data_IF_785496470916
#
_entry.id   IF_785496470916
#
_cell.length_a   1.000
_cell.length_b   1.000
_cell.length_c   1.000
_cell.angle_alpha   90.00
_cell.angle_beta   90.00
_cell.angle_gamma   90.00
#
_symmetry.space_group_name_H-M   'P 1'
#
loop_
_entity.id
_entity.type
_entity.pdbx_description
1 polymer ?
#
# COMPACT_ATOMS: atom_id res chain seq x y z
N UNK A 1 -13.73 -24.70 -9.43
CA UNK A 1 -13.63 -23.46 -10.24
C UNK A 1 -11.88 -22.84 -9.58
N UNK A 2 -10.53 -23.04 -10.04
CA UNK A 2 -9.56 -22.98 -10.05
C UNK A 2 -9.09 -22.39 -8.51
N UNK A 3 -7.91 -23.32 -7.66
CA UNK A 3 -7.32 -23.22 -6.71
C UNK A 3 -5.89 -22.84 -7.06
N UNK A 4 -6.14 -21.65 -7.59
CA UNK A 4 -4.72 -21.27 -8.22
C UNK A 4 -3.92 -20.89 -7.29
N UNK A 5 -4.42 -19.59 -6.47
CA UNK A 5 -4.13 -18.32 -5.99
C UNK A 5 -2.43 -19.62 -4.49
N UNK A 6 -3.08 -20.71 -4.62
CA UNK A 6 -2.01 -21.38 -3.74
C UNK A 6 -0.32 -21.91 -4.29
N UNK A 7 -0.75 -21.79 -5.59
CA UNK A 7 0.40 -22.45 -6.32
C UNK A 7 1.68 -21.24 -6.64
N UNK A 8 1.29 -19.65 -6.49
CA UNK A 8 2.22 -18.87 -6.71
C UNK A 8 2.96 -18.79 -5.51
N UNK A 9 2.84 -19.20 -4.27
CA UNK A 9 3.57 -18.70 -3.46
C UNK A 9 4.61 -19.85 -3.00
N UNK A 10 4.42 -20.87 -2.94
CA UNK A 10 5.38 -22.01 -2.93
C UNK A 10 6.75 -22.00 -3.78
N UNK A 11 6.79 -21.18 -5.00
CA UNK A 11 8.23 -20.73 -5.80
C UNK A 11 9.03 -20.17 -5.79
N UNK A 12 7.72 -18.55 -4.81
CA UNK A 12 8.39 -17.53 -5.14
C UNK A 12 10.14 -17.09 -4.84
N UNK A 13 10.65 -16.64 -5.67
CA UNK A 13 11.87 -16.04 -5.35
C UNK A 13 12.23 -14.71 -4.62
N UNK A 14 10.83 -13.83 -4.73
CA UNK A 14 10.93 -12.55 -4.53
C UNK A 14 11.37 -12.50 -2.93
N UNK A 15 11.93 -11.81 -2.22
CA UNK A 15 11.85 -11.49 -0.52
C UNK A 15 11.45 -10.32 -0.18
N UNK A 16 10.39 -9.80 0.24
CA UNK A 16 9.71 -8.36 0.85
C UNK A 16 10.35 -7.79 1.85
N UNK A 17 10.19 -6.59 2.15
CA UNK A 17 10.91 -5.67 3.45
C UNK A 17 10.05 -6.61 4.80
N UNK A 18 11.12 -6.66 5.57
CA UNK A 18 10.69 -7.18 7.06
C UNK A 18 9.93 -6.36 8.03
N UNK A 19 9.34 -6.55 8.60
CA UNK A 19 8.21 -5.86 9.59
C UNK A 19 9.32 -4.38 10.13
N UNK A 20 10.40 -4.18 10.65
CA UNK A 20 11.39 -2.99 10.20
C UNK A 20 11.18 -2.05 9.50
N UNK A 21 11.56 -2.82 8.57
CA UNK A 21 11.54 -1.96 7.01
C UNK A 21 10.48 -1.72 6.78
N UNK A 22 9.50 -2.11 7.02
CA UNK A 22 8.03 -1.67 6.39
C UNK A 22 7.53 -0.74 7.42
N UNK A 23 8.09 -0.73 8.89
CA UNK A 23 7.81 0.65 9.95
C UNK A 23 7.98 1.74 9.28
N UNK A 24 9.74 1.64 8.65
CA UNK A 24 10.34 2.44 8.37
C UNK A 24 9.89 3.44 7.10
N UNK A 25 9.70 2.62 6.39
CA UNK A 25 8.57 2.83 5.13
C UNK A 25 7.11 4.09 5.16
N UNK A 26 6.75 3.03 6.12
CA UNK A 26 5.23 3.76 6.81
C UNK A 26 5.92 5.24 7.22
N UNK A 27 7.09 5.35 7.89
CA UNK A 27 6.92 6.62 8.94
C UNK A 27 7.87 7.91 7.54
N UNK A 28 8.58 7.29 6.49
CA UNK A 28 8.45 8.54 5.36
C UNK A 28 7.77 8.86 4.85
N UNK A 29 6.80 7.80 4.71
CA UNK A 29 5.50 8.38 3.83
C UNK A 29 4.86 9.84 4.51
N UNK A 30 4.07 10.58 3.84
CA UNK A 30 3.71 11.66 4.11
C UNK A 30 2.07 11.19 2.89
N UNK A 31 2.46 10.94 1.54
CA UNK A 31 1.46 10.89 0.62
C UNK A 31 0.97 9.51 0.14
N UNK A 32 -0.36 9.24 0.47
CA UNK A 32 -0.39 7.69 -0.26
C UNK A 32 -1.51 7.97 -1.16
N UNK A 33 -1.31 7.23 -2.32
CA UNK A 33 -2.17 7.49 -3.37
C UNK A 33 -2.98 5.87 -3.37
N UNK A 34 -4.34 5.35 -3.47
CA UNK A 34 -4.70 4.47 -3.46
C UNK A 34 -5.61 3.70 -4.81
N UNK A 35 -4.66 2.95 -6.10
CA UNK A 35 -5.06 2.67 -7.05
C UNK A 35 -6.48 1.50 -7.12
N UNK A 36 -7.27 2.01 -7.83
CA UNK A 36 -8.40 1.01 -7.54
C UNK A 36 -9.35 1.81 -6.32
N UNK A 37 -9.19 2.67 -6.06
CA UNK A 37 -9.87 2.71 -4.98
C UNK A 37 -11.58 2.93 -5.36
N UNK A 38 -12.21 2.42 -4.45
CA UNK A 38 -13.83 2.40 -4.34
C UNK A 38 -15.14 3.15 -3.76
N UNK A 39 -15.81 3.64 -3.81
CA UNK A 39 -17.05 3.97 -3.54
C UNK A 39 -17.98 3.15 -2.70
N UNK A 40 -17.92 2.30 -3.09
CA UNK A 40 -18.76 0.99 -2.92
C UNK A 40 -18.31 0.70 -1.43
N UNK A 41 -19.36 0.60 -0.32
CA UNK A 41 -18.55 0.54 1.19
C UNK A 41 -18.20 -1.09 1.28
N UNK A 42 -18.91 -2.32 0.58
CA UNK A 42 -18.41 -3.70 0.65
C UNK A 42 -16.97 -4.01 -0.04
N UNK A 43 -16.20 -2.94 -0.31
CA UNK A 43 -15.41 -3.34 -1.08
C UNK A 43 -14.46 -2.81 -0.09
N UNK A 44 -12.95 -3.82 -0.16
CA UNK A 44 -11.73 -3.12 0.95
C UNK A 44 -10.83 -1.87 1.01
N UNK A 45 -11.17 -1.80 -0.16
CA UNK A 45 -10.14 -0.17 -0.68
C UNK A 45 -11.50 0.64 0.01
N UNK A 46 -12.65 0.71 0.24
CA UNK A 46 -13.10 1.84 0.49
C UNK A 46 -12.91 1.71 2.72
N UNK A 47 -12.90 0.75 2.88
CA UNK A 47 -12.64 0.38 4.18
C UNK A 47 -11.06 0.83 4.53
N UNK A 48 -9.81 0.29 3.70
CA UNK A 48 -9.04 1.03 4.07
C UNK A 48 -8.92 2.75 3.82
N UNK A 49 -9.22 3.02 3.00
CA UNK A 49 -9.39 5.02 2.77
C UNK A 49 -9.98 5.39 4.08
N UNK A 50 -11.19 5.00 4.35
CA UNK A 50 -11.96 5.17 5.91
C UNK A 50 -10.87 5.61 6.80
N UNK A 51 -10.36 4.25 7.19
CA UNK A 51 -8.91 4.19 8.28
C UNK A 51 -7.95 4.97 8.41
N UNK A 52 -7.59 5.24 7.14
CA UNK A 52 -6.39 6.05 6.43
C UNK A 52 -6.33 7.50 6.56
N UNK A 53 -7.96 7.74 6.32
CA UNK A 53 -8.18 8.89 6.53
C UNK A 53 -8.48 9.65 7.62
N UNK A 54 -9.15 8.95 8.99
CA UNK A 54 -9.34 9.31 10.05
C UNK A 54 -8.12 9.24 10.87
N UNK A 55 -7.51 7.81 10.35
CA UNK A 55 -6.28 7.01 11.62
C UNK A 55 -4.77 7.49 10.85
N UNK A 56 -4.57 7.91 10.29
CA UNK A 56 -3.31 8.06 9.75
C UNK A 56 -3.20 9.21 9.18
N UNK A 57 -1.64 9.61 9.38
CA UNK A 57 -1.04 11.44 9.14
C UNK A 57 -0.62 11.65 7.87
N UNK A 58 -1.39 10.89 6.97
CA UNK A 58 -1.62 10.82 5.13
C UNK A 58 -2.05 11.72 4.61
N UNK A 59 -1.70 12.42 3.26
CA UNK A 59 -2.51 13.02 2.91
C UNK A 59 -2.39 11.98 1.64
N UNK A 60 -4.36 11.69 1.42
CA UNK A 60 -4.78 10.34 0.44
C UNK A 60 -5.07 11.32 -1.05
N UNK A 61 -4.25 10.21 -2.10
CA UNK A 61 -5.42 10.62 -3.17
C UNK A 61 -5.76 8.88 -3.99
N UNK A 62 -6.96 9.59 -4.07
CA UNK A 62 -7.65 8.33 -4.93
C UNK A 62 -7.73 8.44 -5.92
N UNK A 63 -7.93 6.97 -6.80
CA UNK A 63 -7.69 6.57 -8.32
C UNK A 63 -8.55 5.81 -8.49
N UNK A 64 -9.43 6.39 -9.28
CA UNK A 64 -10.50 5.10 -10.37
C UNK A 64 -11.31 6.18 -11.54
N UNK A 65 -11.04 5.95 -12.24
CA UNK A 65 -11.61 6.59 -13.76
C UNK A 65 -13.06 6.94 -13.43
N UNK A 66 -13.81 5.97 -12.77
CA UNK A 66 -15.18 5.81 -12.67
C UNK A 66 -15.85 6.32 -11.53
N UNK A 67 -15.19 7.08 -11.09
CA UNK A 67 -15.46 8.10 -9.75
C UNK A 67 -14.81 9.37 -9.88
N UNK A 68 -15.56 10.59 -9.11
CA UNK A 68 -15.28 11.53 -9.30
C UNK A 68 -14.94 12.17 -7.70
N UNK A 69 -15.08 11.85 -6.27
CA UNK A 69 -15.26 11.88 -5.54
C UNK A 69 -15.62 10.91 -4.75
N UNK A 70 -14.49 10.99 -3.39
CA UNK A 70 -14.72 9.87 -2.16
C UNK A 70 -14.09 10.32 -0.86
N UNK A 71 -15.26 10.13 0.18
CA UNK A 71 -15.05 10.49 1.89
C UNK A 71 -14.77 12.14 1.40
N UNK A 72 -15.20 12.47 1.06
CA UNK A 72 -15.03 13.74 0.55
C UNK A 72 -13.97 14.58 -0.34
N UNK A 73 -13.04 14.01 -0.62
CA UNK A 73 -12.13 14.28 -1.31
C UNK A 73 -12.02 14.29 -2.79
N UNK A 74 -11.71 14.84 -4.00
CA UNK A 74 -11.32 14.69 -5.49
C UNK A 74 -10.78 13.19 -5.41
N UNK A 75 -11.34 12.62 -6.80
CA UNK A 75 -10.70 11.36 -7.22
C UNK A 75 -10.18 11.44 -8.58
N UNK A 76 -9.18 10.81 -8.92
CA UNK A 76 -8.81 11.02 -10.35
C UNK A 76 -8.39 9.94 -10.75
N UNK A 77 -8.75 10.55 -12.26
CA UNK A 77 -8.15 9.07 -13.20
C UNK A 77 -7.11 8.23 -13.29
N UNK A 78 -5.88 8.33 -12.97
CA UNK A 78 -4.69 7.91 -13.30
C UNK A 78 -3.89 8.72 -12.06
N UNK A 79 -2.71 8.02 -12.32
CA UNK A 79 -1.61 8.81 -11.32
C UNK A 79 -0.58 9.78 -11.68
N UNK A 80 -0.81 10.38 -12.96
CA UNK A 80 -0.44 11.24 -13.72
C UNK A 80 -1.10 12.62 -13.54
N UNK A 81 -2.36 12.50 -13.24
CA UNK A 81 -3.56 13.53 -12.99
C UNK A 81 -3.37 14.18 -11.42
N UNK A 82 -2.57 13.25 -10.88
CA UNK A 82 -2.18 14.10 -9.13
C UNK A 82 -1.07 15.52 -9.88
N UNK A 83 -1.79 16.04 -8.49
CA UNK A 83 -1.18 17.50 -7.79
C UNK A 83 0.17 17.62 -7.94
N UNK A 84 0.47 16.42 -7.06
CA UNK A 84 1.56 15.81 -6.62
C UNK A 84 2.24 14.32 -7.00
N UNK A 85 3.64 13.61 -6.39
CA UNK A 85 3.98 12.76 -6.66
C UNK A 85 3.52 12.05 -5.28
N UNK A 86 3.03 11.09 -5.26
CA UNK A 86 2.53 10.67 -3.72
C UNK A 86 3.90 9.50 -3.78
N UNK A 87 4.04 9.67 -2.24
CA UNK A 87 4.90 8.86 -1.43
C UNK A 87 4.97 7.43 -1.45
N UNK A 88 3.65 6.82 -1.65
CA UNK A 88 3.13 5.05 -1.40
C UNK A 88 2.29 5.15 -2.72
N UNK A 89 2.36 4.20 -3.38
CA UNK A 89 1.29 3.88 -4.66
C UNK A 89 0.43 2.47 -4.08
N UNK A 90 -0.55 2.80 -3.08
CA UNK A 90 -1.40 1.13 -2.45
C UNK A 90 -2.27 0.55 -3.91
N UNK A 91 -1.94 -0.59 -4.27
CA UNK A 91 -3.13 -1.53 -5.43
C UNK A 91 -3.94 -2.08 -4.91
N UNK A 92 -5.11 -1.68 -5.29
CA UNK A 92 -6.29 -2.56 -5.31
C UNK A 92 -6.92 -3.35 -6.41
N UNK A 93 -5.52 -3.50 -7.46
CA UNK A 93 -5.98 -4.33 -8.66
C UNK A 93 -5.80 -5.83 -8.70
N UNK A 94 -6.38 -6.16 -9.71
CA UNK A 94 -6.02 -7.80 -9.94
C UNK A 94 -4.36 -8.22 -10.03
N UNK A 95 -4.03 -9.65 -9.56
CA UNK A 95 -2.91 -9.29 -9.71
C UNK A 95 -2.28 -9.34 -11.02
N UNK A 96 -2.93 -9.96 -12.38
CA UNK A 96 -2.42 -9.78 -13.25
C UNK A 96 -2.34 -8.17 -13.93
N UNK A 97 -3.05 -7.15 -13.17
CA UNK A 97 -2.73 -5.71 -13.64
C UNK A 97 -1.50 -4.86 -12.47
N UNK A 98 -1.42 -5.54 -11.65
CA UNK A 98 -0.16 -5.00 -10.83
C UNK A 98 1.33 -4.75 -11.29
N UNK A 99 1.78 -5.18 -12.83
CA UNK A 99 2.67 -4.76 -13.48
C UNK A 99 2.54 -3.51 -14.31
N UNK A 100 1.45 -3.11 -14.44
CA UNK A 100 1.02 -1.65 -15.14
C UNK A 100 0.80 -0.92 -13.85
N UNK A 101 0.02 -1.18 -12.63
CA UNK A 101 0.44 -0.38 -11.91
C UNK A 101 2.03 -0.43 -10.89
N UNK A 102 2.83 -0.66 -11.14
CA UNK A 102 3.85 -0.48 -11.05
C UNK A 102 4.81 0.03 -11.90
N UNK A 103 4.83 0.10 -13.01
CA UNK A 103 5.24 1.12 -13.91
C UNK A 103 4.43 2.09 -14.06
N UNK A 104 3.25 2.72 -13.64
CA UNK A 104 2.91 4.14 -13.30
C UNK A 104 3.35 4.53 -12.18
N UNK A 105 3.90 3.36 -11.13
CA UNK A 105 4.17 4.16 -10.29
C UNK A 105 5.66 4.27 -9.94
N UNK A 106 6.86 3.89 -10.78
CA UNK A 106 7.93 4.03 -10.96
C UNK A 106 7.72 5.18 -11.87
N UNK A 107 6.80 5.60 -13.19
CA UNK A 107 6.70 6.86 -13.85
C UNK A 107 6.82 7.91 -13.37
N UNK A 108 5.31 7.99 -12.55
CA UNK A 108 5.43 9.22 -11.40
C UNK A 108 6.27 9.37 -10.50
N UNK A 109 7.40 8.44 -9.84
CA UNK A 109 8.22 8.81 -9.35
C UNK A 109 7.87 8.35 -8.21
N UNK A 110 7.02 7.73 -7.73
CA UNK A 110 6.36 7.28 -6.25
C UNK A 110 7.80 6.58 -5.80
N UNK A 111 8.35 6.68 -4.27
CA UNK A 111 8.85 5.51 -3.36
C UNK A 111 8.95 4.61 -3.37
N UNK A 112 7.36 3.87 -3.05
CA UNK A 112 6.78 2.67 -2.81
C UNK A 112 5.51 2.17 -3.46
N UNK A 113 5.96 1.44 -4.26
CA UNK A 113 4.88 0.15 -4.49
C UNK A 113 4.04 -0.66 -3.63
N UNK A 114 2.99 -0.90 -3.51
CA UNK A 114 2.45 -1.62 -2.10
C UNK A 114 1.15 -2.01 -2.90
N UNK A 115 1.50 -3.76 -3.15
CA UNK A 115 0.22 -4.80 -3.26
C UNK A 115 -0.50 -4.79 -2.30
N UNK A 116 -1.69 -4.79 -2.30
CA UNK A 116 -2.64 -5.14 -1.23
C UNK A 116 -2.82 -6.62 -0.55
N UNK A 117 -3.32 -6.54 0.75
CA UNK A 117 -3.19 -7.81 1.51
C UNK A 117 -4.14 -8.87 -0.06
N UNK A 118 -3.57 -10.12 0.06
CA UNK A 118 -3.87 -11.43 -0.85
C UNK A 118 -3.71 -10.80 -2.59
N UNK A 119 -2.70 -10.03 -2.67
CA UNK A 119 -2.27 -9.50 -3.99
C UNK A 119 -1.07 -10.07 -4.52
N UNK A 120 -0.01 -10.15 -5.35
CA UNK A 120 1.19 -11.22 -5.41
C UNK A 120 1.13 -11.28 -6.41
N UNK A 121 2.39 -10.30 -7.66
CA UNK A 121 3.10 -10.52 -8.56
C UNK A 121 4.62 -10.13 -8.43
N UNK A 122 5.46 -10.92 -8.69
CA UNK A 122 7.30 -10.78 -8.95
C UNK A 122 7.51 -9.52 -10.21
N UNK A 123 6.88 -9.78 -11.10
CA UNK A 123 6.70 -9.29 -12.47
C UNK A 123 6.30 -7.67 -11.26
N UNK A 124 5.60 -7.45 -11.05
CA UNK A 124 5.34 -5.95 -9.99
C UNK A 124 6.54 -5.70 -9.51
N UNK A 125 7.03 -6.65 -8.58
CA UNK A 125 7.95 -6.52 -7.77
C UNK A 125 9.69 -6.07 -8.36
N UNK A 126 9.51 -6.55 -9.66
CA UNK A 126 10.75 -6.07 -10.21
C UNK A 126 11.00 -4.63 -11.16
N UNK A 127 9.57 -4.48 -11.36
CA UNK A 127 9.52 -3.35 -11.96
C UNK A 127 9.83 -2.14 -11.52
N UNK A 128 8.89 -2.34 -10.36
CA UNK A 128 9.16 -1.69 -9.03
C UNK A 128 10.85 -1.15 -8.45
N UNK A 129 11.55 -2.24 -7.99
CA UNK A 129 12.91 -2.58 -7.60
C UNK A 129 13.80 -1.75 -8.95
N UNK A 130 13.46 -2.46 -10.07
CA UNK A 130 14.33 -1.97 -11.38
C UNK A 130 14.03 -0.67 -11.58
N UNK A 131 13.07 0.03 -11.47
CA UNK A 131 12.63 1.42 -10.84
C UNK A 131 13.30 2.37 -9.86
N UNK A 132 13.36 1.43 -8.80
CA UNK A 132 14.26 2.42 -7.75
C UNK A 132 13.08 2.40 -6.81
N UNK A 133 12.00 1.81 -6.70
CA UNK A 133 11.10 1.84 -5.74
C UNK A 133 11.36 0.78 -4.64
N UNK A 134 10.89 0.85 -3.62
CA UNK A 134 10.70 -0.33 -2.56
C UNK A 134 9.38 -1.35 -3.22
N UNK A 135 9.31 -2.61 -2.89
CA UNK A 135 8.29 -2.98 -3.09
C UNK A 135 7.69 -3.55 -2.28
N UNK A 136 6.40 -3.55 -2.17
CA UNK A 136 5.78 -4.51 -0.88
C UNK A 136 4.77 -5.36 -1.19
N UNK A 137 4.05 -6.28 -1.19
CA UNK A 137 3.16 -7.43 -1.47
C UNK A 137 2.42 -8.22 0.18
N UNK A 138 1.28 -8.62 -0.53
CA UNK A 138 0.37 -9.54 0.26
C UNK A 138 0.66 -8.78 1.80
N UNK A 139 0.52 -7.52 2.04
CA UNK A 139 0.24 -6.50 3.15
C UNK A 139 -0.77 -5.28 3.23
N UNK A 140 -1.85 -5.81 4.29
CA UNK A 140 -2.69 -4.27 4.21
C UNK A 140 -2.27 -3.61 4.89
N UNK A 141 -1.76 -2.49 4.26
CA UNK A 141 -1.18 -1.19 4.49
C UNK A 141 -2.00 -0.19 6.10
N UNK A 142 -3.62 -0.55 6.09
CA UNK A 142 -4.36 -0.68 7.23
C UNK A 142 -3.45 -1.10 8.28
N UNK A 143 -3.58 -2.80 7.95
CA UNK A 143 -2.74 -3.69 9.22
C UNK A 143 -2.18 -3.31 9.46
N UNK A 144 -0.62 -3.10 8.72
CA UNK A 144 0.70 -2.76 9.07
C UNK A 144 0.44 -1.33 9.52
N UNK A 145 -0.09 -0.37 9.22
CA UNK A 145 0.10 1.55 10.08
C UNK A 145 -0.93 0.78 11.53
N UNK A 146 -1.67 0.11 11.51
CA UNK A 146 -2.30 -0.11 12.89
C UNK A 146 -1.46 -1.00 13.99
N UNK A 147 -0.48 -1.63 13.36
CA UNK A 147 0.52 -2.73 13.54
C UNK A 147 1.48 -1.95 14.75
N UNK A 148 1.91 -1.15 13.88
CA UNK A 148 2.77 -0.09 14.37
C UNK A 148 2.70 1.19 15.36
N UNK A 149 1.60 2.23 14.92
CA UNK A 149 0.64 3.19 14.85
C UNK A 149 -0.38 3.15 16.33
N UNK A 150 -0.97 1.67 16.02
CA UNK A 150 -2.87 2.08 16.26
C UNK A 150 -2.57 1.11 17.66
N UNK A 151 -1.32 1.03 18.31
CA UNK A 151 -1.50 0.30 19.08
C UNK A 151 -1.23 -0.80 19.82
N UNK A 152 -1.99 -1.84 18.69
CA UNK A 152 -1.74 -3.39 18.71
C UNK A 152 -0.41 -4.12 19.79
N UNK A 153 0.70 -3.63 19.56
CA UNK A 153 1.37 -4.09 20.71
C UNK A 153 1.23 -4.03 22.07
N UNK A 154 0.78 -2.90 22.54
CA UNK A 154 -0.12 -3.04 24.01
C UNK A 154 -1.30 -3.82 24.29
N UNK A 155 -1.49 -4.77 23.10
CA UNK A 155 -2.81 -5.89 23.24
C UNK A 155 -1.38 -6.81 22.95
N UNK A 156 -0.07 -6.91 23.17
CA UNK A 156 0.33 -8.20 23.34
C UNK A 156 1.05 -8.82 21.67
N UNK A 157 0.64 -7.86 20.57
CA UNK A 157 0.78 -8.75 19.45
C UNK A 157 2.54 -8.38 19.12
N UNK A 158 3.02 -9.49 18.74
CA UNK A 158 4.28 -9.51 18.29
C UNK A 158 4.01 -8.70 16.84
N UNK A 159 5.17 -7.20 16.91
CA UNK A 159 5.20 -6.16 15.76
C UNK A 159 6.81 -6.38 15.08
N UNK A 160 7.15 -7.48 15.24
CA UNK A 160 8.78 -7.70 14.92
C UNK A 160 9.59 -6.32 14.91
N UNK A 161 9.39 -5.44 15.78
CA UNK A 161 10.04 -4.26 15.94
C UNK A 161 10.61 -4.32 17.25
N UNK A 162 11.21 -5.14 18.01
CA UNK A 162 11.91 -4.65 19.46
C UNK A 162 13.07 -3.89 19.20
N UNK A 163 13.19 -2.24 20.43
CA UNK A 163 13.65 -1.38 20.72
C UNK A 163 13.92 -0.93 21.68
N UNK A 164 15.37 -1.05 22.09
CA UNK A 164 15.02 -0.10 23.20
C UNK A 164 14.77 1.42 23.59
N UNK A 165 14.92 2.13 22.20
CA UNK A 165 14.87 3.26 21.77
C UNK A 165 13.17 4.05 22.24
N UNK A 166 13.32 4.98 22.94
CA UNK A 166 12.31 5.61 23.31
C UNK A 166 11.55 6.07 21.99
N UNK A 167 10.23 6.05 21.14
CA UNK A 167 9.80 6.87 19.99
C UNK A 167 9.40 8.08 20.66
N UNK A 168 10.21 9.07 20.52
CA UNK A 168 10.15 10.49 20.32
C UNK A 168 8.66 10.71 19.34
N UNK A 169 7.40 10.69 19.99
CA UNK A 169 6.42 11.52 18.99
C UNK A 169 6.76 13.12 18.80
N UNK A 170 7.16 13.09 17.54
CA UNK A 170 7.11 14.43 17.59
C UNK A 170 5.52 15.31 16.52
#
# INVERSE_FOLDING_TARGET
>A
MSNETATTEANSTWVGPSAPQRLNLLRAAKSVAIVGASTNPARAAYFVATYLQSSAPYKLYFINPRATELLGEPVYPSLDDLPEVPDVVVAFRRNEDLPSVAEDAVRVGAKVFWAQLGLWNEEAARIAEAGGLAAVMNRCIKIEHARFHGGLHLAGFDTGVISSKRQLRA
#
